data_IF_102286768544
#
_entry.id   IF_102286768544
#
_cell.length_a   1.000
_cell.length_b   1.000
_cell.length_c   1.000
_cell.angle_alpha   90.00
_cell.angle_beta   90.00
_cell.angle_gamma   90.00
#
_symmetry.space_group_name_H-M   'P 1'
#
loop_
_entity.id
_entity.type
_entity.pdbx_description
1 polymer ?
#
# COMPACT_ATOMS: atom_id res chain seq x y z
N UNK A 1 18.49 0.21 18.50
CA UNK A 1 17.97 -0.28 18.74
C UNK A 1 16.36 -0.07 20.05
N UNK A 2 15.08 0.41 19.49
CA UNK A 2 14.61 0.61 20.87
C UNK A 2 13.00 -0.13 20.70
N UNK A 3 12.13 0.67 21.45
CA UNK A 3 10.50 0.11 21.21
C UNK A 3 10.01 1.51 21.39
N UNK A 4 9.26 0.74 20.20
CA UNK A 4 8.00 2.23 19.82
C UNK A 4 6.74 1.04 19.94
N UNK A 5 5.62 1.98 20.58
CA UNK A 5 4.52 0.68 20.69
C UNK A 5 3.44 1.62 21.77
N UNK A 6 1.98 1.54 20.26
CA UNK A 6 0.89 2.34 21.36
C UNK A 6 1.28 3.87 20.91
N UNK A 7 1.47 4.32 19.85
CA UNK A 7 1.90 5.28 19.81
C UNK A 7 0.80 6.11 18.61
N UNK A 8 0.17 7.87 18.92
CA UNK A 8 -0.80 8.11 17.66
C UNK A 8 -0.01 9.71 17.51
N UNK A 9 0.06 9.47 16.59
CA UNK A 9 0.63 10.55 15.58
C UNK A 9 -0.53 11.51 14.68
N UNK A 10 -0.84 12.81 15.32
CA UNK A 10 -1.80 13.31 15.00
C UNK A 10 -2.25 14.61 13.94
N UNK A 11 -2.87 14.85 12.62
CA UNK A 11 -2.40 16.42 12.54
C UNK A 11 -0.98 16.78 12.20
N UNK A 12 0.03 16.30 12.13
CA UNK A 12 1.55 16.58 11.31
C UNK A 12 1.66 16.50 10.49
N UNK A 13 2.79 16.71 9.81
CA UNK A 13 3.07 16.82 7.91
C UNK A 13 2.94 18.84 8.21
N UNK A 14 4.01 19.11 7.35
CA UNK A 14 4.28 20.57 7.48
C UNK A 14 4.98 20.92 6.00
N UNK A 15 4.36 21.72 4.86
CA UNK A 15 6.08 21.52 4.07
C UNK A 15 6.67 22.49 4.38
N UNK A 16 7.52 21.84 4.27
CA UNK A 16 9.06 22.56 4.75
C UNK A 16 10.05 23.47 3.61
N UNK A 17 9.09 23.31 2.46
CA UNK A 17 9.55 23.54 0.87
C UNK A 17 8.77 23.13 -0.19
N UNK A 18 8.84 23.48 -1.27
CA UNK A 18 8.13 23.24 -2.33
C UNK A 18 8.56 21.66 -2.54
N UNK A 19 7.76 20.69 -2.58
CA UNK A 19 7.89 19.70 -2.96
C UNK A 19 8.48 18.89 -1.56
N UNK A 20 8.75 19.40 -0.27
CA UNK A 20 9.01 18.93 0.82
C UNK A 20 8.02 18.56 2.14
N UNK A 21 7.65 18.10 2.34
CA UNK A 21 6.74 18.14 3.22
C UNK A 21 7.28 16.92 4.58
N UNK A 22 6.30 17.04 5.61
CA UNK A 22 7.14 15.56 6.67
C UNK A 22 5.84 14.65 6.46
N UNK A 23 5.88 13.46 6.86
CA UNK A 23 5.78 12.85 6.96
C UNK A 23 4.99 12.03 8.21
N UNK A 24 4.05 11.64 8.75
CA UNK A 24 3.26 11.26 9.88
C UNK A 24 4.56 10.78 11.02
N UNK A 25 5.36 9.31 10.70
CA UNK A 25 6.39 8.55 10.64
C UNK A 25 7.49 8.51 9.77
N UNK A 26 8.83 8.31 9.84
CA UNK A 26 9.64 8.06 9.27
C UNK A 26 10.50 6.74 9.36
N UNK A 27 10.62 5.60 8.59
CA UNK A 27 11.54 4.97 9.08
C UNK A 27 12.75 4.49 8.62
N UNK A 28 13.66 5.59 8.67
CA UNK A 28 14.68 5.67 7.83
C UNK A 28 16.29 4.93 8.44
N UNK A 29 16.21 3.68 7.38
CA UNK A 29 17.65 2.85 7.88
C UNK A 29 17.44 1.99 9.08
N UNK A 30 15.82 2.08 9.70
CA UNK A 30 16.13 1.21 11.11
C UNK A 30 16.18 -0.42 10.88
N UNK A 31 17.13 -0.82 11.72
CA UNK A 31 17.18 -2.52 11.85
C UNK A 31 16.13 -3.37 12.07
N UNK A 32 16.08 -4.42 12.31
CA UNK A 32 15.73 -5.71 12.94
C UNK A 32 15.69 -5.71 14.73
N UNK A 33 16.78 -5.02 14.88
CA UNK A 33 16.86 -4.84 16.63
C UNK A 33 15.62 -3.80 17.16
N UNK A 34 14.83 -3.19 16.21
CA UNK A 34 14.11 -2.05 16.68
C UNK A 34 12.40 -2.76 16.86
N UNK A 35 11.95 -2.54 17.48
CA UNK A 35 10.44 -3.42 17.51
C UNK A 35 9.54 -2.29 17.40
N UNK A 36 8.58 -2.60 16.63
CA UNK A 36 7.35 -1.45 15.82
C UNK A 36 6.07 -1.66 16.19
N UNK A 37 5.40 -1.02 16.76
CA UNK A 37 3.66 -2.38 16.80
C UNK A 37 3.28 -1.11 17.00
N UNK A 38 1.86 -0.99 17.12
CA UNK A 38 0.68 -0.77 17.37
C UNK A 38 1.06 0.95 17.35
N UNK A 39 0.65 1.16 15.90
CA UNK A 39 1.03 3.17 15.64
C UNK A 39 -0.11 3.52 14.94
N UNK A 40 -0.59 4.44 15.39
CA UNK A 40 -1.55 5.10 14.27
C UNK A 40 -1.37 6.66 14.37
N UNK A 41 -1.45 6.47 12.21
CA UNK A 41 -1.62 8.27 12.32
C UNK A 41 -2.59 8.41 11.44
N UNK A 42 -2.76 9.95 12.13
CA UNK A 42 -4.58 10.45 11.75
C UNK A 42 -4.00 11.99 11.18
N UNK A 43 -4.70 12.16 9.27
CA UNK A 43 -4.45 13.17 9.05
C UNK A 43 -3.28 13.93 9.35
N UNK A 44 -2.28 13.39 9.00
CA UNK A 44 -1.12 13.91 8.33
C UNK A 44 -1.45 14.53 6.87
N UNK A 45 -0.07 15.69 6.61
CA UNK A 45 -0.33 16.37 5.29
C UNK A 45 0.02 15.69 4.33
N UNK A 46 1.08 14.88 4.46
CA UNK A 46 2.21 13.85 3.78
C UNK A 46 1.63 12.61 4.07
N UNK A 47 2.52 11.67 3.99
CA UNK A 47 2.27 10.82 3.82
C UNK A 47 1.89 10.05 5.21
N UNK A 48 0.96 8.78 5.43
CA UNK A 48 1.13 8.06 6.76
C UNK A 48 2.18 7.93 7.75
N UNK A 49 2.82 6.79 7.21
CA UNK A 49 3.96 6.03 7.15
C UNK A 49 4.64 5.43 6.51
N UNK A 50 6.36 5.70 6.16
CA UNK A 50 7.27 5.58 5.83
C UNK A 50 8.22 5.09 6.01
N UNK A 51 9.06 3.57 4.95
CA UNK A 51 9.92 2.87 5.30
C UNK A 51 11.15 2.91 4.29
N UNK A 52 11.56 4.02 4.50
CA UNK A 52 12.49 4.58 3.80
C UNK A 52 14.02 3.48 3.97
N UNK A 53 13.99 2.55 3.58
CA UNK A 53 14.98 1.31 3.47
C UNK A 53 15.47 0.96 4.98
N UNK A 54 15.94 0.16 5.37
CA UNK A 54 16.08 -0.74 6.55
C UNK A 54 15.61 -1.98 6.18
N UNK A 55 15.68 -2.83 7.74
CA UNK A 55 15.17 -4.13 8.31
C UNK A 55 14.58 -4.09 9.08
N UNK A 56 13.75 -3.13 9.86
CA UNK A 56 12.47 -3.65 10.62
C UNK A 56 11.62 -3.92 10.33
N UNK A 57 11.15 -4.91 11.42
CA UNK A 57 10.02 -5.56 11.62
C UNK A 57 8.59 -4.84 12.13
N UNK A 58 7.20 -4.61 11.29
CA UNK A 58 6.50 -3.59 11.69
C UNK A 58 5.16 -3.74 12.16
N UNK A 59 4.02 -3.92 12.82
CA UNK A 59 3.02 -4.32 12.93
C UNK A 59 1.58 -3.99 14.01
N UNK A 60 0.45 -3.94 13.18
CA UNK A 60 -0.62 -3.27 13.63
C UNK A 60 -0.65 -1.81 13.66
N UNK A 61 -0.21 -1.73 12.44
CA UNK A 61 -0.30 -0.30 11.82
C UNK A 61 -1.81 0.40 11.19
N UNK A 62 -2.05 1.53 11.71
CA UNK A 62 -3.15 2.02 11.47
C UNK A 62 -2.92 3.66 11.08
N UNK A 63 -3.42 4.07 9.53
CA UNK A 63 -3.56 5.25 9.00
C UNK A 63 -4.50 5.21 8.68
N UNK A 64 -4.77 7.02 9.26
CA UNK A 64 -6.23 7.09 8.09
C UNK A 64 -6.14 8.80 8.43
N UNK A 65 -6.56 8.94 6.64
CA UNK A 65 -6.81 10.18 6.40
C UNK A 65 -5.47 10.92 5.95
N UNK A 66 -4.63 10.60 5.56
CA UNK A 66 -3.50 11.59 5.23
C UNK A 66 -3.39 11.94 4.06
N UNK A 67 -2.67 12.86 3.88
CA UNK A 67 -2.69 13.88 2.54
C UNK A 67 -2.05 13.14 0.85
N UNK A 68 -1.25 12.42 1.58
CA UNK A 68 -0.74 11.66 0.30
C UNK A 68 -0.74 10.36 0.47
N UNK A 69 -0.04 8.98 0.99
CA UNK A 69 0.52 8.32 0.63
C UNK A 69 -0.19 7.43 1.47
N UNK A 70 -0.59 6.11 2.29
CA UNK A 70 -0.80 5.55 3.29
C UNK A 70 0.22 4.96 3.94
N UNK A 71 0.81 3.95 3.52
CA UNK A 71 2.31 3.51 3.89
C UNK A 71 3.07 3.55 2.44
N UNK A 72 3.91 4.01 2.72
CA UNK A 72 5.11 3.84 1.72
C UNK A 72 6.25 3.35 2.17
N UNK A 73 7.12 2.70 0.83
CA UNK A 73 8.06 1.59 1.07
C UNK A 73 8.71 2.22 -0.22
N UNK A 74 9.88 2.53 0.03
CA UNK A 74 11.00 3.20 -0.54
C UNK A 74 12.65 2.34 -0.10
N UNK A 75 13.35 3.17 -0.64
CA UNK A 75 14.86 2.66 -0.77
C UNK A 75 15.92 0.99 -0.37
N UNK A 76 14.93 -0.22 -1.01
CA UNK A 76 15.27 -1.44 -0.91
C UNK A 76 14.26 -1.70 0.62
N UNK A 77 13.66 -1.52 1.38
CA UNK A 77 13.12 -1.69 2.69
C UNK A 77 13.06 -3.62 2.42
N UNK A 78 13.56 -4.09 3.77
CA UNK A 78 13.57 -5.78 3.40
C UNK A 78 12.67 -5.98 4.59
N UNK A 79 12.32 -5.25 5.49
CA UNK A 79 11.19 -5.85 6.59
C UNK A 79 10.23 -6.11 6.05
N UNK A 80 9.56 -6.63 7.37
CA UNK A 80 8.00 -7.17 7.05
C UNK A 80 6.91 -5.81 7.64
N UNK A 81 6.26 -5.62 7.20
CA UNK A 81 5.04 -5.06 7.59
C UNK A 81 3.57 -6.22 7.73
N UNK A 82 3.05 -6.26 8.83
CA UNK A 82 2.28 -7.08 9.27
C UNK A 82 0.55 -6.32 9.72
N UNK A 83 -0.23 -7.00 9.64
CA UNK A 83 -1.74 -6.80 10.32
C UNK A 83 -1.86 -5.33 10.33
N UNK A 84 -2.10 -4.70 9.17
CA UNK A 84 -2.10 -3.15 9.41
C UNK A 84 -2.84 -2.47 8.40
N UNK A 85 -3.45 -1.57 8.50
CA UNK A 85 -4.84 -0.86 7.84
C UNK A 85 -4.43 0.44 7.74
N UNK A 86 -4.69 0.73 6.04
CA UNK A 86 -4.98 1.82 5.81
C UNK A 86 -6.21 2.32 5.40
N UNK A 87 -7.17 3.63 5.57
CA UNK A 87 -8.30 4.06 5.74
C UNK A 87 -7.95 5.78 5.22
N UNK A 88 -8.41 5.33 3.87
CA UNK A 88 -8.37 6.69 2.84
C UNK A 88 -8.90 7.83 3.39
N UNK A 89 -8.94 9.47 3.19
CA UNK A 89 -9.71 10.57 3.62
C UNK A 89 -9.56 10.88 2.34
N UNK A 90 -9.99 12.34 2.36
CA UNK A 90 -10.62 13.11 0.85
C UNK A 90 -9.56 13.34 -0.02
N UNK A 91 -8.57 13.56 0.90
CA UNK A 91 -7.27 13.71 0.27
C UNK A 91 -5.99 13.21 -0.01
N UNK A 92 -6.57 12.10 0.48
CA UNK A 92 -5.02 10.63 0.29
C UNK A 92 -4.87 10.58 -1.10
N UNK A 93 -3.62 10.11 -1.54
CA UNK A 93 -3.21 9.98 -2.77
C UNK A 93 -3.73 8.20 -3.18
N UNK A 94 -2.66 7.17 -2.45
CA UNK A 94 -2.62 5.76 -2.94
C UNK A 94 -2.63 5.31 -1.27
N UNK A 95 -3.57 4.26 -1.17
CA UNK A 95 -3.17 3.45 0.40
C UNK A 95 -1.39 2.71 0.41
N UNK A 96 -1.51 2.07 -0.88
CA UNK A 96 0.30 1.96 -1.03
C UNK A 96 1.12 2.45 -1.73
N UNK A 97 2.07 2.92 -1.23
CA UNK A 97 3.17 3.38 -2.78
C UNK A 97 4.48 2.74 -2.39
N UNK A 98 4.30 1.93 -3.37
CA UNK A 98 6.00 0.88 -3.14
C UNK A 98 6.63 1.40 -4.74
N UNK A 99 8.20 2.03 -3.87
CA UNK A 99 9.44 2.37 -4.80
C UNK A 99 10.28 1.38 -4.33
N UNK A 100 11.01 0.87 -5.32
CA UNK A 100 11.73 -0.35 -5.41
C UNK A 100 13.58 0.64 -5.27
N UNK A 101 14.58 -0.25 -5.10
CA UNK A 101 16.17 0.06 -4.76
C UNK A 101 16.01 1.63 -5.87
N UNK A 102 16.87 2.42 -5.19
CA UNK A 102 17.75 3.30 -5.51
C UNK A 102 18.84 3.34 -5.91
N UNK A 103 19.71 2.56 -5.62
CA UNK A 103 21.50 2.10 -5.28
C UNK A 103 21.27 0.20 -5.76
N UNK A 104 22.08 0.11 -5.45
CA UNK A 104 23.13 -1.19 -5.59
C UNK A 104 22.51 -2.55 -4.95
N UNK A 105 21.52 -1.97 -3.84
CA UNK A 105 20.77 -3.03 -2.79
C UNK A 105 19.58 -3.52 -3.64
N UNK A 106 19.57 -4.38 -3.35
CA UNK A 106 18.01 -5.07 -4.40
C UNK A 106 17.09 -6.20 -3.10
N UNK A 107 16.63 -5.67 -1.88
CA UNK A 107 16.12 -6.13 -1.52
C UNK A 107 14.77 -6.12 -1.16
N UNK A 108 14.21 -7.25 -0.89
CA UNK A 108 12.67 -7.31 -0.66
C UNK A 108 12.13 -6.93 0.48
N UNK A 109 10.79 -6.33 0.48
CA UNK A 109 9.83 -6.09 1.30
C UNK A 109 9.02 -7.56 1.47
N UNK A 110 7.81 -7.64 2.59
CA UNK A 110 6.97 -8.10 2.70
C UNK A 110 5.20 -7.51 3.40
N UNK A 111 4.28 -7.72 2.41
CA UNK A 111 3.52 -7.03 3.73
C UNK A 111 2.25 -8.10 3.57
N UNK A 112 2.02 -7.95 4.48
CA UNK A 112 1.19 -9.30 4.91
C UNK A 112 0.19 -9.16 6.34
N UNK A 113 -1.23 -9.50 5.56
CA UNK A 113 -2.86 -9.39 6.04
C UNK A 113 -2.34 -7.41 6.75
N UNK A 114 -3.03 -7.18 5.28
CA UNK A 114 -2.86 -5.60 4.87
C UNK A 114 -4.64 -5.79 4.50
N UNK A 115 -5.46 -4.02 5.08
CA UNK A 115 -6.71 -4.12 4.69
C UNK A 115 -6.24 -2.48 4.39
N UNK A 116 -6.62 -2.48 3.25
CA UNK A 116 -6.89 -1.16 2.20
C UNK A 116 -8.55 -0.85 2.44
N UNK A 117 -8.96 0.10 3.23
CA UNK A 117 -10.63 1.34 3.10
C UNK A 117 -10.38 2.45 1.91
N UNK A 118 -10.97 2.26 0.94
CA UNK A 118 -11.46 3.54 0.40
C UNK A 118 -12.51 4.49 0.99
N UNK A 119 -13.14 5.57 0.62
CA UNK A 119 -13.88 6.45 1.00
C UNK A 119 -14.67 6.89 -0.23
N UNK A 120 -16.03 6.95 0.42
CA UNK A 120 -16.87 7.61 -0.88
C UNK A 120 -16.28 9.27 -1.07
N UNK A 121 -16.26 9.34 -2.78
CA UNK A 121 -15.82 10.45 -3.08
C UNK A 121 -13.85 11.08 -3.29
N UNK A 122 -13.68 9.86 -2.33
CA UNK A 122 -11.99 9.93 -2.81
C UNK A 122 -11.03 9.81 -3.66
N UNK A 123 -10.32 10.26 -4.23
CA UNK A 123 -9.82 10.09 -5.81
C UNK A 123 -8.89 8.92 -6.28
N UNK A 124 -8.35 8.76 -4.81
CA UNK A 124 -6.84 8.26 -3.89
C UNK A 124 -7.56 6.46 -4.32
N UNK A 125 -6.14 5.90 -4.91
CA UNK A 125 -6.07 4.30 -5.38
C UNK A 125 -6.09 3.43 -4.37
N UNK A 126 -5.70 2.20 -5.14
CA UNK A 126 -5.39 1.11 -3.72
C UNK A 126 -4.15 1.08 -3.77
N UNK A 127 -3.38 0.82 -4.99
CA UNK A 127 -1.66 1.14 -4.49
C UNK A 127 -0.85 1.13 -5.80
N UNK A 128 0.22 2.15 -5.63
CA UNK A 128 0.76 2.54 -6.68
C UNK A 128 2.47 1.24 -6.80
N UNK A 129 2.96 0.59 -7.55
CA UNK A 129 3.61 -0.03 -7.52
C UNK A 129 5.00 0.69 -8.70
N UNK A 130 5.67 1.38 -8.22
CA UNK A 130 6.74 1.83 -9.57
C UNK A 130 7.95 1.90 -9.32
N UNK A 131 9.05 2.35 -9.99
CA UNK A 131 10.20 2.58 -9.26
C UNK A 131 11.36 1.41 -9.56
N UNK A 132 11.17 0.35 -10.00
CA UNK A 132 12.20 -0.90 -9.22
C UNK A 132 11.15 -1.71 -8.58
N UNK A 133 10.14 -1.17 -8.22
CA UNK A 133 8.95 -1.66 -7.40
C UNK A 133 9.34 -3.50 -7.28
N UNK A 134 9.94 -4.22 -6.20
CA UNK A 134 9.92 -5.71 -5.67
C UNK A 134 10.17 -5.99 -4.27
N UNK A 135 9.00 -6.78 -3.86
CA UNK A 135 8.40 -7.45 -2.56
C UNK A 135 7.30 -8.36 -2.84
N UNK A 136 6.58 -8.43 -1.83
CA UNK A 136 5.78 -9.74 -1.83
C UNK A 136 4.52 -9.15 -1.24
N UNK A 137 3.56 -8.94 -1.64
CA UNK A 137 1.83 -8.61 -0.75
C UNK A 137 0.80 -9.44 -0.39
N UNK A 138 0.73 -9.80 0.22
CA UNK A 138 0.20 -11.10 0.74
C UNK A 138 -0.95 -11.18 1.57
N UNK A 139 -2.42 -11.44 1.60
CA UNK A 139 -3.52 -11.46 2.23
C UNK A 139 -3.66 -9.88 2.31
N UNK A 140 -3.86 -9.55 1.33
CA UNK A 140 -4.67 -7.93 1.67
C UNK A 140 -5.50 -7.85 1.20
N UNK A 141 -7.23 -7.42 1.45
CA UNK A 141 -8.10 -6.99 1.62
C UNK A 141 -8.82 -5.31 1.24
N UNK A 142 -9.22 -5.44 0.65
CA UNK A 142 -9.83 -4.01 0.26
C UNK A 142 -11.09 -3.54 0.03
N UNK A 143 -11.53 -2.79 0.01
CA UNK A 143 -13.19 -2.49 0.05
C UNK A 143 -13.27 -1.11 0.32
N UNK A 144 -14.50 -0.49 -0.64
CA UNK A 144 -15.38 0.91 -0.04
C UNK A 144 -14.17 1.59 -0.92
N UNK A 145 -13.70 1.14 -2.07
CA UNK A 145 -13.04 2.02 -3.24
C UNK A 145 -14.01 2.43 -4.02
N UNK A 146 -14.03 3.48 -4.49
CA UNK A 146 -15.20 4.05 -6.31
C UNK A 146 -14.68 3.41 -7.35
N UNK A 147 -16.06 3.50 -8.16
CA UNK A 147 -15.55 2.52 -9.57
C UNK A 147 -14.31 3.35 -10.28
N UNK A 148 -13.06 2.85 -10.60
CA UNK A 148 -12.43 3.64 -11.35
C UNK A 148 -10.97 3.26 -10.87
N UNK A 149 -11.28 3.02 -9.75
CA UNK A 149 -9.54 3.44 -8.84
C UNK A 149 -8.91 1.66 -9.38
N UNK A 150 -7.52 1.56 -8.99
CA UNK A 150 -7.12 0.16 -9.04
C UNK A 150 -5.92 0.23 -8.36
N UNK A 151 -5.01 -0.94 -8.18
CA UNK A 151 -3.87 -1.35 -7.93
C UNK A 151 -2.94 -1.01 -9.24
N UNK A 152 -1.99 -0.09 -9.14
CA UNK A 152 -1.35 0.39 -10.40
C UNK A 152 0.23 -0.63 -10.29
N UNK A 153 0.26 -0.70 -11.35
CA UNK A 153 2.12 -0.97 -12.14
C UNK A 153 2.69 -0.36 -13.32
N UNK A 154 3.72 0.42 -12.55
CA UNK A 154 4.60 1.36 -13.87
C UNK A 154 4.76 -0.20 -14.18
N UNK A 155 5.02 0.22 -15.91
CA UNK A 155 5.13 -0.67 -16.82
C UNK A 155 6.79 -0.09 -17.02
N UNK A 156 7.35 0.46 -17.04
CA UNK A 156 8.71 0.84 -16.81
C UNK A 156 9.38 0.44 -15.72
N UNK A 157 10.74 1.15 -15.43
CA UNK A 157 11.63 0.48 -14.27
C UNK A 157 11.48 -0.48 -13.79
N UNK A 158 11.77 -1.60 -14.73
CA UNK A 158 11.85 -2.96 -14.37
C UNK A 158 10.36 -3.29 -13.76
N UNK A 159 9.56 -2.85 -13.16
CA UNK A 159 8.73 -2.80 -11.97
C UNK A 159 7.52 -4.46 -12.85
N UNK A 160 7.00 -4.36 -14.35
CA UNK A 160 6.53 -5.08 -15.32
C UNK A 160 7.37 -6.40 -15.34
N UNK A 161 8.75 -6.26 -15.55
CA UNK A 161 9.42 -7.56 -15.48
C UNK A 161 9.82 -8.29 -13.92
N UNK A 162 9.80 -7.45 -12.88
CA UNK A 162 9.99 -8.34 -11.75
C UNK A 162 8.68 -8.56 -11.35
N UNK A 163 7.50 -8.17 -11.61
CA UNK A 163 6.54 -8.90 -11.99
C UNK A 163 6.64 -10.38 -12.60
N UNK A 164 7.09 -10.32 -14.22
CA UNK A 164 6.98 -11.41 -14.44
C UNK A 164 8.16 -12.19 -14.21
N UNK A 165 9.40 -12.05 -13.23
CA UNK A 165 10.27 -13.17 -12.90
C UNK A 165 9.56 -13.63 -11.11
N UNK A 166 8.33 -12.86 -10.60
CA UNK A 166 7.97 -13.20 -9.63
C UNK A 166 9.10 -12.21 -8.18
N UNK A 167 10.10 -11.48 -9.05
CA UNK A 167 10.21 -10.54 -7.64
C UNK A 167 9.71 -9.60 -6.96
N UNK A 168 8.61 -9.19 -7.99
CA UNK A 168 7.35 -8.97 -7.10
C UNK A 168 5.76 -9.91 -7.40
N UNK A 169 5.53 -9.98 -6.15
CA UNK A 169 4.88 -11.01 -6.45
C UNK A 169 3.34 -10.41 -5.45
N UNK A 170 2.02 -11.23 -5.82
CA UNK A 170 0.91 -11.05 -4.97
C UNK A 170 0.26 -12.31 -5.03
N UNK A 171 -0.28 -12.34 -3.81
CA UNK A 171 -1.28 -13.64 -3.43
C UNK A 171 -2.24 -13.04 -2.53
N UNK A 172 -3.60 -13.90 -2.42
CA UNK A 172 -4.65 -13.77 -1.45
C UNK A 172 -5.29 -12.29 -1.41
N UNK A 173 -5.28 -11.89 -2.46
CA UNK A 173 -5.76 -10.63 -2.92
C UNK A 173 -7.37 -10.38 -3.09
N UNK A 174 -8.20 -10.53 -1.94
CA UNK A 174 -9.40 -9.46 -1.70
C UNK A 174 -10.38 -8.43 -2.04
N UNK A 175 -11.03 -8.72 -2.69
CA UNK A 175 -11.85 -7.15 -3.22
C UNK A 175 -12.71 -7.12 -3.26
N UNK A 176 -13.85 -6.33 -2.51
CA UNK A 176 -14.99 -5.98 -2.87
C UNK A 176 -15.05 -4.77 -4.13
N UNK A 177 -15.17 -5.56 -5.27
CA UNK A 177 -15.16 -4.99 -6.62
C UNK A 177 -16.13 -3.81 -6.66
N UNK A 178 -16.40 -2.47 -6.79
CA UNK A 178 -17.16 -1.50 -7.06
C UNK A 178 -17.91 -1.73 -8.06
N UNK A 179 -19.44 -1.39 -7.75
CA UNK A 179 -20.31 -1.56 -8.91
C UNK A 179 -20.15 -0.63 -10.18
N UNK A 180 -20.08 -1.38 -11.48
CA UNK A 180 -19.59 -0.87 -12.69
C UNK A 180 -18.12 -1.58 -13.44
N UNK A 181 -17.35 -2.14 -12.13
CA UNK A 181 -16.10 -2.43 -12.03
C UNK A 181 -15.91 -4.09 -12.27
N UNK A 182 -15.11 -4.65 -12.89
CA UNK A 182 -14.33 -6.15 -13.23
C UNK A 182 -12.91 -6.21 -12.35
N UNK A 183 -12.72 -7.38 -11.74
CA UNK A 183 -11.58 -8.03 -11.63
C UNK A 183 -10.71 -8.23 -12.79
N UNK A 184 -11.40 -8.35 -13.88
CA UNK A 184 -10.47 -8.92 -15.45
C UNK A 184 -10.82 -7.34 -16.10
N UNK A 185 -9.49 -7.60 -16.98
CA UNK A 185 -9.73 -6.18 -18.31
C UNK A 185 -9.28 -4.78 -17.69
N UNK A 186 -8.05 -4.85 -16.46
CA UNK A 186 -7.44 -3.74 -16.35
C UNK A 186 -8.38 -2.45 -15.61
N UNK A 187 -9.54 -3.16 -14.78
CA UNK A 187 -9.97 -1.85 -13.85
C UNK A 187 -9.77 -2.04 -12.35
N UNK A 188 -8.97 -3.42 -11.86
CA UNK A 188 -8.82 -3.11 -10.47
C UNK A 188 -7.22 -3.22 -10.51
N UNK A 189 -6.76 -3.96 -11.32
CA UNK A 189 -5.35 -4.39 -11.64
C UNK A 189 -5.34 -3.16 -13.01
N UNK A 190 -3.85 -2.80 -13.22
CA UNK A 190 -3.77 -1.92 -14.04
C UNK A 190 -1.92 -1.69 -14.54
N UNK A 191 -1.73 -2.26 -15.04
CA UNK A 191 -0.28 -2.48 -15.37
C UNK A 191 0.20 -1.44 -16.75
N UNK A 192 -0.71 -0.21 -16.99
CA UNK A 192 -0.84 0.44 -18.16
C UNK A 192 0.01 2.00 -17.38
N UNK A 193 -0.19 2.32 -16.10
CA UNK A 193 -0.22 3.53 -15.77
C UNK A 193 1.05 4.18 -15.74
N UNK A 194 1.45 5.42 -15.75
CA UNK A 194 2.80 5.56 -15.80
C UNK A 194 2.80 6.92 -15.31
N UNK A 195 3.62 6.70 -14.21
CA UNK A 195 4.05 7.95 -13.16
C UNK A 195 5.64 8.54 -13.39
N UNK A 196 5.14 9.98 -13.69
CA UNK A 196 6.34 10.68 -13.98
C UNK A 196 7.29 10.01 -14.41
N UNK A 197 8.31 11.42 -14.87
CA UNK A 197 9.35 11.37 -15.41
C UNK A 197 9.75 11.14 -17.35
N UNK A 198 10.44 11.03 -17.74
CA UNK A 198 10.68 11.65 -18.87
C UNK A 198 10.95 10.57 -20.15
N UNK A 199 10.90 9.41 -19.29
CA UNK A 199 10.82 8.12 -20.31
C UNK A 199 9.51 8.15 -21.32
N UNK A 200 9.86 7.64 -22.64
CA UNK A 200 8.80 7.33 -23.40
C UNK A 200 8.80 5.76 -23.92
N UNK A 201 7.36 5.98 -23.82
CA UNK A 201 7.12 4.38 -24.33
C UNK A 201 5.89 4.17 -24.64
N UNK A 202 5.45 3.05 -24.89
CA UNK A 202 4.15 2.53 -25.06
C UNK A 202 3.83 1.71 -24.29
N UNK A 203 3.31 1.62 -23.33
CA UNK A 203 2.23 0.11 -22.17
C UNK A 203 1.88 -1.08 -23.14
N UNK A 204 2.75 -1.74 -22.71
CA UNK A 204 2.50 -3.32 -23.26
C UNK A 204 1.53 -4.33 -22.52
N UNK A 205 0.51 -3.90 -22.38
CA UNK A 205 -0.35 -4.50 -20.91
C UNK A 205 -0.20 -5.98 -20.94
N UNK A 206 0.30 -6.22 -19.56
CA UNK A 206 0.18 -7.68 -18.99
C UNK A 206 -1.28 -8.43 -18.63
N UNK A 207 -1.40 -9.17 -19.82
CA UNK A 207 -3.14 -9.78 -18.95
C UNK A 207 -2.98 -10.71 -18.21
N UNK A 208 -2.09 -10.62 -17.51
CA UNK A 208 -2.40 -11.83 -16.12
C UNK A 208 -2.12 -10.99 -15.11
N UNK A 209 -1.58 -9.59 -14.86
CA UNK A 209 -1.66 -8.74 -13.87
C UNK A 209 -3.14 -8.30 -13.86
N UNK A 210 -3.71 -7.82 -15.17
CA UNK A 210 -4.45 -7.08 -15.15
C UNK A 210 -5.87 -7.88 -15.13
N UNK A 211 -5.89 -9.54 -15.41
CA UNK A 211 -6.85 -10.12 -14.61
C UNK A 211 -6.75 -10.13 -13.23
N UNK A 212 -5.60 -10.14 -12.42
CA UNK A 212 -5.86 -10.24 -11.16
C UNK A 212 -5.07 -11.76 -10.99
N UNK A 213 -4.36 -12.24 -11.85
CA UNK A 213 -3.30 -12.99 -12.31
C UNK A 213 -1.63 -13.31 -12.36
N UNK A 214 -0.81 -13.87 -10.95
CA UNK A 214 0.32 -14.36 -11.41
C UNK A 214 0.60 -14.68 -12.95
N UNK A 215 2.30 -14.68 -13.45
CA UNK A 215 2.42 -14.73 -14.77
C UNK A 215 2.52 -16.69 -14.45
N UNK A 216 1.72 -16.93 -15.51
CA UNK A 216 1.23 -18.21 -15.94
C UNK A 216 -0.07 -18.37 -15.42
N UNK A 217 -1.13 -17.31 -14.95
CA UNK A 217 -2.53 -17.79 -15.33
C UNK A 217 -2.97 -18.15 -13.56
N UNK A 218 -2.43 -18.57 -12.84
CA UNK A 218 -3.11 -18.75 -11.64
C UNK A 218 -3.69 -17.21 -10.68
N UNK A 219 -4.75 -17.54 -10.83
CA UNK A 219 -5.21 -16.14 -9.55
C UNK A 219 -4.80 -16.00 -8.40
N UNK A 220 -4.02 -14.98 -8.13
CA UNK A 220 -3.53 -14.40 -6.88
C UNK A 220 -4.86 -13.50 -6.69
N UNK A 221 -5.90 -12.52 -7.16
CA UNK A 221 -7.20 -11.87 -6.50
C UNK A 221 -8.49 -12.55 -6.79
N UNK A 222 -9.04 -12.48 -6.08
CA UNK A 222 -11.21 -12.80 -5.88
C UNK A 222 -11.75 -11.65 -5.46
N UNK A 223 -12.85 -11.81 -6.10
CA UNK A 223 -14.30 -10.87 -5.80
C UNK A 223 -14.40 -11.78 -4.71
N UNK A 224 -15.03 -10.50 -3.45
CA UNK A 224 -15.77 -10.82 -2.16
C UNK A 224 -16.61 -10.03 -1.64
N UNK A 225 -17.62 -10.73 -1.08
CA UNK A 225 -18.68 -9.52 -0.66
C UNK A 225 -18.41 -8.50 0.45
N UNK A 226 -18.70 -7.43 0.74
CA UNK A 226 -18.20 -6.48 2.74
C UNK A 226 -18.55 -8.08 3.21
N UNK A 227 -17.39 -7.38 4.51
CA UNK A 227 -17.75 -8.89 5.59
C UNK A 227 -17.83 -10.19 5.45
N UNK A 228 -17.25 -10.62 4.08
CA UNK A 228 -16.92 -12.35 4.05
C UNK A 228 -15.26 -12.51 3.55
N UNK A 229 -14.87 -11.56 3.59
CA UNK A 229 -13.18 -11.72 3.46
C UNK A 229 -12.52 -12.54 4.34
N UNK A 230 -11.76 -12.97 4.23
CA UNK A 230 -10.66 -13.88 5.11
C UNK A 230 -9.31 -14.04 4.88
N UNK A 231 -8.82 -12.66 4.68
CA UNK A 231 -7.51 -12.34 4.67
C UNK A 231 -7.89 -11.00 5.17
N UNK A 232 -6.67 -9.91 4.84
CA UNK A 232 -6.46 -8.72 5.59
C UNK A 232 -6.37 -8.51 7.12
N UNK A 233 -6.77 -7.23 7.75
CA UNK A 233 -5.66 -7.29 9.13
C UNK A 233 -6.74 -7.33 10.20
N UNK A 234 -6.54 -8.47 11.44
CA UNK A 234 -7.27 -8.25 12.51
C UNK A 234 -8.31 -7.43 12.67
N UNK A 235 -8.79 -6.53 12.18
CA UNK A 235 -9.63 -4.99 13.20
C UNK A 235 -9.44 -4.99 14.96
N UNK A 236 -9.37 -5.96 15.92
CA UNK A 236 -9.74 -5.95 17.23
C UNK A 236 -8.45 -5.20 17.44
N UNK A 237 -7.23 -5.45 16.94
CA UNK A 237 -6.16 -4.48 18.03
C UNK A 237 -6.13 -3.42 17.76
N UNK A 238 -6.89 -2.95 16.58
CA UNK A 238 -7.25 -1.02 16.50
C UNK A 238 -8.09 -0.48 17.31
N UNK A 239 -8.28 -1.52 18.61
CA UNK A 239 -9.89 -1.41 19.58
C UNK A 239 -9.30 0.66 20.17
N UNK A 240 -8.29 0.40 20.60
CA UNK A 240 -7.45 1.82 21.30
C UNK A 240 -7.12 2.93 20.25
N UNK A 241 -7.46 2.93 18.77
CA UNK A 241 -7.16 4.21 18.05
C UNK A 241 -8.44 5.31 18.18
N UNK A 242 -8.18 6.62 17.51
CA UNK A 242 -8.73 7.65 17.25
C UNK A 242 -9.78 6.89 16.20
N UNK A 243 -9.58 6.22 15.10
CA UNK A 243 -10.30 5.20 13.97
C UNK A 243 -11.17 5.01 14.43
N UNK A 244 -10.64 3.87 14.82
CA UNK A 244 -11.73 2.98 15.80
C UNK A 244 -12.39 3.55 16.13
N UNK A 245 -12.39 4.47 17.33
CA UNK A 245 -13.41 5.42 18.62
C UNK A 245 -14.00 5.93 17.43
N UNK A 246 -13.69 6.70 16.28
CA UNK A 246 -14.66 7.04 15.56
C UNK A 246 -15.36 6.93 14.93
N UNK A 247 -15.36 4.98 14.58
CA UNK A 247 -16.22 4.14 13.27
C UNK A 247 -15.40 4.15 11.85
N UNK A 248 -14.25 4.87 11.94
CA UNK A 248 -13.90 5.06 10.67
C UNK A 248 -13.07 3.81 10.18
N UNK A 249 -12.57 2.16 10.63
CA UNK A 249 -12.20 1.17 10.46
C UNK A 249 -13.57 0.58 9.47
N UNK A 250 -14.49 0.42 9.62
CA UNK A 250 -15.65 0.07 8.40
C UNK A 250 -15.13 -1.41 8.99
N UNK A 251 -15.11 -2.34 9.58
CA UNK A 251 -15.04 -3.69 10.06
C UNK A 251 -15.73 -4.03 11.42
#
# INVERSE_FOLDING_TARGET
SGIYNYISVRHGGTSIGEGNEINGVTFGGVGTGTQVSNIEVVANVDDGIEFFGGTVNASNLLVWAQGDDGLDIDQSYSGTVSNSMVILGSNSDHALEIDGPEGTMEDTYTLNNITLVGADGVVGDYADFRSYAMGANNNIYAFNFPAGNDFELDYRRDVQAHFLSGELSFSNIQVVVPSGDSLTGGQIFNDTTREGGSETGTPTPNADFNDGKNPGGSSFASSVAAGSQTVGADASVFSWTLAAARGATGL
#
